data_IF_120191770896
#
_entry.id   IF_120191770896
#
_cell.length_a   1.000
_cell.length_b   1.000
_cell.length_c   1.000
_cell.angle_alpha   90.00
_cell.angle_beta   90.00
_cell.angle_gamma   90.00
#
_symmetry.space_group_name_H-M   'P 1'
#
loop_
_entity.id
_entity.type
_entity.pdbx_description
1 polymer ?
#
# COMPACT_ATOMS: atom_id res chain seq x y z
N UNK A 1 -26.82 -2.56 8.27
CA UNK A 1 -26.24 -1.94 6.87
C UNK A 1 -25.08 -2.53 6.49
N UNK A 2 -25.07 -2.93 5.28
CA UNK A 2 -23.98 -3.42 4.76
C UNK A 2 -22.69 -1.82 4.75
N UNK A 3 -21.86 -2.18 5.92
CA UNK A 3 -20.46 -1.37 5.37
C UNK A 3 -20.01 -1.26 3.80
N UNK A 4 -20.24 -0.13 3.85
CA UNK A 4 -19.85 0.01 2.31
C UNK A 4 -18.96 1.44 2.11
N UNK A 5 -17.70 1.01 1.43
CA UNK A 5 -16.30 1.76 1.09
C UNK A 5 -16.19 2.29 0.02
N UNK A 6 -15.75 3.41 -0.33
CA UNK A 6 -15.08 4.21 -1.50
C UNK A 6 -13.56 4.14 -1.84
N UNK A 7 -13.07 3.64 -3.21
CA UNK A 7 -12.07 3.42 -3.55
C UNK A 7 -11.94 4.67 -4.68
N UNK A 8 -10.78 5.55 -4.22
CA UNK A 8 -10.60 6.86 -5.49
C UNK A 8 -9.20 6.79 -5.43
N UNK A 9 -8.62 7.17 -6.75
CA UNK A 9 -7.27 6.99 -7.30
C UNK A 9 -6.63 8.64 -7.54
N UNK A 10 -5.52 8.97 -7.16
CA UNK A 10 -5.01 9.72 -7.34
C UNK A 10 -4.10 10.30 -7.86
N UNK A 11 -3.67 10.90 -9.13
CA UNK A 11 -2.22 11.05 -9.68
C UNK A 11 -1.08 11.48 -8.78
N UNK A 12 -1.23 12.40 -8.24
CA UNK A 12 -0.52 13.09 -7.23
C UNK A 12 -1.22 13.14 -5.61
N UNK A 13 -0.74 12.66 -4.87
CA UNK A 13 -1.60 12.74 -3.28
C UNK A 13 -1.99 14.50 -3.51
N UNK A 14 -3.14 14.16 -2.52
CA UNK A 14 -4.06 15.56 -1.99
C UNK A 14 -4.62 16.33 -3.28
N UNK A 15 -4.19 15.66 -4.49
CA UNK A 15 -4.78 16.39 -5.88
C UNK A 15 -6.13 15.79 -6.54
N UNK A 16 -6.18 16.18 -7.49
CA UNK A 16 -7.56 15.58 -8.34
C UNK A 16 -7.55 14.54 -8.39
N UNK A 17 -8.55 13.61 -8.11
CA UNK A 17 -9.07 12.07 -7.82
C UNK A 17 -10.33 11.38 -9.14
N UNK A 18 -10.06 10.36 -9.42
CA UNK A 18 -11.34 9.76 -10.28
C UNK A 18 -12.41 9.80 -9.74
N UNK A 19 -13.71 9.74 -9.99
CA UNK A 19 -15.24 9.00 -9.30
C UNK A 19 -14.58 7.88 -8.09
N UNK A 20 -15.39 7.82 -7.53
CA UNK A 20 -14.87 6.95 -6.96
C UNK A 20 -15.42 5.56 -6.72
N UNK A 21 -14.82 4.26 -6.54
CA UNK A 21 -15.59 2.63 -6.73
C UNK A 21 -15.99 2.37 -5.25
N UNK A 22 -16.84 1.96 -5.52
CA UNK A 22 -18.09 1.01 -4.41
C UNK A 22 -17.60 0.01 -4.20
N UNK A 23 -16.92 -0.55 -2.98
CA UNK A 23 -15.80 -1.35 -2.10
C UNK A 23 -16.79 -2.25 -1.46
N UNK A 24 -17.11 -3.28 -1.12
CA UNK A 24 -18.17 -3.97 0.19
C UNK A 24 -17.44 -5.21 0.67
N UNK A 25 -16.36 -5.36 0.61
CA UNK A 25 -15.57 -6.38 1.22
C UNK A 25 -14.25 -5.69 1.03
N UNK A 26 -12.94 -6.36 2.62
CA UNK A 26 -12.16 -6.23 2.88
C UNK A 26 -11.19 -6.49 1.21
N UNK A 27 -11.69 -7.44 0.86
CA UNK A 27 -10.47 -8.51 0.17
C UNK A 27 -10.91 -7.50 -1.50
N UNK A 28 -11.67 -6.84 -1.67
CA UNK A 28 -12.16 -6.25 -2.49
C UNK A 28 -11.60 -4.77 -2.62
N UNK A 29 -11.36 -4.14 -1.25
CA UNK A 29 -10.21 -3.27 -0.83
C UNK A 29 -8.99 -3.35 -1.20
N UNK A 30 -8.47 -4.79 -1.14
CA UNK A 30 -7.12 -5.38 -0.92
C UNK A 30 -6.72 -5.43 -2.82
N UNK A 31 -7.49 -6.02 -3.38
CA UNK A 31 -7.68 -5.93 -4.81
C UNK A 31 -7.42 -4.53 -5.32
N UNK A 32 -8.25 -3.96 -5.28
CA UNK A 32 -8.64 -2.30 -5.42
C UNK A 32 -7.25 -1.76 -5.90
N UNK A 33 -6.73 -1.29 -4.27
CA UNK A 33 -5.27 -1.22 -3.54
C UNK A 33 -4.20 -1.78 -4.36
N UNK A 34 -4.02 -3.15 -4.72
CA UNK A 34 -3.02 -3.61 -5.64
C UNK A 34 -2.94 -2.99 -6.79
N UNK A 35 -4.26 -3.84 -7.53
CA UNK A 35 -4.70 -3.01 -9.07
C UNK A 35 -4.06 -1.80 -9.37
N UNK A 36 -3.97 -0.58 -8.75
CA UNK A 36 -4.44 0.46 -8.96
C UNK A 36 -2.27 1.12 -8.54
N UNK A 37 -2.71 1.17 -6.72
CA UNK A 37 -1.25 1.58 -6.03
C UNK A 37 0.14 1.20 -7.01
N UNK A 38 -0.10 -0.04 -7.63
CA UNK A 38 1.56 -0.90 -8.28
C UNK A 38 1.57 -0.36 -9.56
N UNK A 39 0.69 0.14 -10.75
CA UNK A 39 0.79 0.14 -11.28
C UNK A 39 2.10 1.47 -11.56
N UNK A 40 2.41 2.53 -10.98
CA UNK A 40 3.07 3.51 -11.46
C UNK A 40 2.01 4.99 -11.66
N UNK A 41 0.90 4.47 -12.29
CA UNK A 41 -0.55 5.61 -12.92
C UNK A 41 -0.82 6.97 -11.82
N UNK A 42 -1.01 5.81 -10.69
CA UNK A 42 -1.36 6.72 -9.60
C UNK A 42 -0.81 6.74 -8.26
N UNK A 43 0.16 7.47 -7.98
CA UNK A 43 0.65 7.76 -6.62
C UNK A 43 -0.05 7.39 -4.87
N UNK A 44 -1.55 7.99 -5.52
CA UNK A 44 -2.07 7.70 -4.13
C UNK A 44 -3.66 7.04 -4.60
N UNK A 45 -3.97 5.65 -3.73
CA UNK A 45 -4.89 5.10 -3.55
C UNK A 45 -5.37 5.70 -2.23
N UNK A 46 -6.97 6.18 -2.32
CA UNK A 46 -7.49 6.14 -1.01
C UNK A 46 -8.84 5.37 -0.51
N UNK A 47 -9.38 4.97 0.29
CA UNK A 47 -10.36 4.48 0.24
C UNK A 47 -10.79 4.87 1.74
N UNK A 48 -12.43 4.90 1.41
CA UNK A 48 -12.95 5.76 2.74
C UNK A 48 -14.27 4.94 3.01
N UNK A 49 -14.58 5.02 4.32
CA UNK A 49 -15.74 4.84 4.75
C UNK A 49 -17.32 5.32 4.23
N UNK A 50 -18.47 5.02 4.56
CA UNK A 50 -19.80 6.33 4.20
C UNK A 50 -19.48 7.46 5.12
N UNK A 51 -18.51 7.29 5.97
CA UNK A 51 -18.80 9.00 6.71
C UNK A 51 -17.64 9.39 6.41
N UNK A 52 -17.22 9.31 5.05
CA UNK A 52 -15.95 9.85 4.44
C UNK A 52 -14.46 9.82 5.49
N UNK A 53 -14.69 8.84 6.35
CA UNK A 53 -13.45 8.50 7.17
C UNK A 53 -12.16 7.90 6.31
N UNK A 54 -11.35 8.06 6.00
CA UNK A 54 -9.94 7.25 6.07
C UNK A 54 -9.87 5.80 6.70
N UNK A 55 -10.05 4.70 5.70
CA UNK A 55 -9.88 3.62 5.83
C UNK A 55 -8.85 2.87 5.42
N UNK A 56 -8.08 3.00 4.82
CA UNK A 56 -6.93 2.85 3.64
C UNK A 56 -6.26 4.03 2.87
N UNK A 57 -4.96 3.75 3.10
CA UNK A 57 -4.45 4.70 2.37
C UNK A 57 -2.83 4.18 2.03
N UNK A 58 -2.83 4.38 0.50
CA UNK A 58 -1.72 4.00 -0.12
C UNK A 58 -0.80 4.86 -0.81
N UNK A 59 0.51 5.02 -0.65
CA UNK A 59 1.11 6.05 -1.57
C UNK A 59 2.10 5.60 -1.67
N UNK A 60 2.63 5.69 -3.42
CA UNK A 60 3.58 5.30 -4.18
C UNK A 60 3.64 3.55 -4.11
N UNK A 61 2.29 3.14 -3.86
CA UNK A 61 2.68 1.58 -3.45
C UNK A 61 2.44 0.65 -2.23
N UNK A 62 2.55 1.42 -1.42
CA UNK A 62 3.26 1.31 0.04
C UNK A 62 1.81 1.95 1.08
N UNK A 63 0.92 1.03 1.73
CA UNK A 63 0.21 1.05 2.65
C UNK A 63 0.91 2.41 3.57
N UNK A 64 -0.04 3.52 4.13
CA UNK A 64 0.75 4.21 4.78
C UNK A 64 -0.15 4.54 5.90
N UNK A 65 0.23 4.63 7.39
CA UNK A 65 -0.53 4.41 8.38
C UNK A 65 -0.18 5.95 9.06
N UNK A 66 -0.77 6.62 9.98
CA UNK A 66 -0.17 7.80 11.41
C UNK A 66 0.86 7.54 11.20
N UNK A 67 1.29 8.38 11.79
CA UNK A 67 3.06 8.58 12.04
C UNK A 67 3.15 7.90 13.75
N UNK A 68 2.27 8.13 14.33
CA UNK A 68 1.79 7.15 15.77
C UNK A 68 1.82 6.24 15.73
N UNK A 69 0.92 5.71 14.89
CA UNK A 69 0.57 4.53 14.45
C UNK A 69 1.65 3.26 13.98
N UNK A 70 3.01 4.28 13.05
CA UNK A 70 4.40 3.44 12.57
C UNK A 70 4.82 3.29 14.32
N UNK A 71 5.07 3.49 15.24
CA UNK A 71 5.64 3.60 16.62
C UNK A 71 5.07 2.06 17.08
N UNK A 72 3.62 2.09 17.09
CA UNK A 72 2.72 0.53 17.66
C UNK A 72 3.09 -0.47 16.70
N UNK A 73 3.15 -0.34 15.03
CA UNK A 73 3.15 -1.16 14.15
C UNK A 73 5.07 -1.39 13.54
N UNK A 74 5.75 -1.31 14.31
CA UNK A 74 6.94 -2.14 14.20
C UNK A 74 6.71 -3.20 14.56
N UNK A 75 6.80 -3.49 13.15
CA UNK A 75 6.94 -5.02 12.79
C UNK A 75 8.41 -5.28 11.58
N UNK A 76 9.06 -6.06 11.88
CA UNK A 76 10.04 -6.32 11.32
C UNK A 76 10.24 -6.48 9.61
N UNK A 77 10.76 -5.31 9.17
CA UNK A 77 10.88 -5.40 7.72
C UNK A 77 12.42 -6.46 7.61
N UNK A 78 12.17 -7.63 7.55
CA UNK A 78 13.47 -8.05 7.06
C UNK A 78 14.47 -7.73 6.82
N UNK A 79 15.79 -7.79 7.52
CA UNK A 79 16.90 -7.23 6.82
C UNK A 79 17.42 -8.16 5.92
N UNK A 80 16.59 -8.43 3.94
CA UNK A 80 17.72 -8.52 2.87
C UNK A 80 18.91 -7.47 2.90
N UNK A 81 19.54 -7.43 4.10
CA UNK A 81 20.81 -7.32 3.39
C UNK A 81 21.22 -8.51 3.39
N UNK A 82 21.13 -8.76 2.09
CA UNK A 82 22.10 -10.60 1.22
C UNK A 82 23.47 -9.51 1.55
N UNK A 83 24.00 -9.65 2.45
CA UNK A 83 25.44 -9.63 2.35
C UNK A 83 26.00 -10.34 1.14
N UNK A 84 26.68 -9.94 0.57
CA UNK A 84 27.05 -11.09 -0.54
C UNK A 84 28.35 -12.02 0.11
N UNK A 85 27.79 -13.29 0.33
CA UNK A 85 28.83 -14.26 0.69
C UNK A 85 30.33 -14.46 -0.77
N UNK A 86 31.00 -13.48 -0.54
CA UNK A 86 32.56 -13.79 -1.18
C UNK A 86 33.04 -15.18 -1.32
N UNK A 87 32.68 -16.40 -1.09
CA UNK A 87 33.18 -17.38 -1.67
C UNK A 87 34.31 -17.44 -2.76
N UNK A 88 35.42 -17.07 -2.53
CA UNK A 88 36.41 -16.93 -3.61
C UNK A 88 36.69 -18.51 -4.08
N UNK A 89 36.52 -18.52 -5.32
CA UNK A 89 37.11 -19.94 -6.29
C UNK A 89 38.19 -20.53 -5.98
N UNK A 90 38.46 -21.42 -6.62
CA UNK A 90 38.62 -22.29 -6.57
C UNK A 90 40.85 -22.12 -5.76
N UNK A 91 41.19 -23.54 -5.47
CA UNK A 91 42.15 -24.27 -6.00
C UNK A 91 41.71 -26.15 -5.40
N UNK A 92 42.18 -26.95 -6.55
CA UNK A 92 42.53 -28.12 -6.76
C UNK A 92 43.63 -28.61 -6.31
N UNK A 93 44.37 -29.16 -5.81
CA UNK A 93 45.59 -29.80 -6.28
C UNK A 93 45.66 -31.34 -5.69
#
# INVERSE_FOLDING_TARGET
MEEQFYGYCFPEPGGWHTPSVTLNTPEEIYRYTQLHGKTGMFREIRVTDGGDFMVVQMIDGKYVWPEEWKQLNKEEFGDETREAANAPAEKRD
#
